data_IF_716152303054
#
_entry.id   IF_716152303054
#
_cell.length_a   1.000
_cell.length_b   1.000
_cell.length_c   1.000
_cell.angle_alpha   90.00
_cell.angle_beta   90.00
_cell.angle_gamma   90.00
#
_symmetry.space_group_name_H-M   'P 1'
#
loop_
_entity.id
_entity.type
_entity.pdbx_description
1 polymer ?
#
# COMPACT_ATOMS: atom_id res chain seq x y z
N UNK A 1 11.95 -17.08 -1.31
CA UNK A 1 12.20 -18.60 -0.55
C UNK A 1 13.00 -19.07 -1.19
N UNK A 2 14.26 -18.76 -2.14
CA UNK A 2 15.37 -19.24 -2.84
C UNK A 2 14.80 -20.26 -3.79
N UNK A 3 13.90 -20.41 -4.05
CA UNK A 3 13.05 -20.91 -5.36
C UNK A 3 13.97 -20.49 -6.42
N UNK A 4 13.63 -19.32 -6.31
CA UNK A 4 14.01 -18.40 -8.08
C UNK A 4 15.32 -17.93 -7.90
N UNK A 5 16.29 -17.66 -8.81
CA UNK A 5 17.53 -16.94 -8.75
C UNK A 5 17.05 -15.19 -9.30
N UNK A 6 18.14 -14.08 -9.58
CA UNK A 6 17.53 -13.10 -9.57
C UNK A 6 17.31 -12.69 -10.86
N UNK A 7 18.12 -13.55 -12.18
CA UNK A 7 18.04 -13.65 -13.75
C UNK A 7 16.98 -14.64 -14.49
N UNK A 8 16.12 -15.75 -13.46
CA UNK A 8 14.97 -16.72 -13.96
C UNK A 8 13.82 -15.96 -14.19
N UNK A 9 13.78 -16.47 -15.26
CA UNK A 9 12.30 -16.38 -16.11
C UNK A 9 11.40 -16.85 -15.22
N UNK A 10 10.50 -16.72 -14.32
CA UNK A 10 9.02 -17.48 -13.96
C UNK A 10 8.21 -17.00 -14.91
N UNK A 11 7.28 -18.54 -15.23
CA UNK A 11 6.32 -18.56 -15.99
C UNK A 11 4.83 -18.93 -15.13
N UNK A 12 4.03 -18.39 -15.69
CA UNK A 12 2.39 -19.06 -14.53
C UNK A 12 2.46 -20.37 -14.38
N UNK A 13 2.79 -20.68 -15.60
CA UNK A 13 2.91 -22.49 -15.57
C UNK A 13 3.47 -23.07 -13.85
N UNK A 14 4.77 -22.06 -13.61
CA UNK A 14 5.96 -22.92 -12.70
C UNK A 14 4.96 -22.63 -11.07
N UNK A 15 3.90 -21.57 -11.18
CA UNK A 15 3.12 -21.19 -9.97
C UNK A 15 2.44 -22.23 -9.68
N UNK A 16 1.42 -22.62 -11.30
CA UNK A 16 0.39 -23.38 -11.24
C UNK A 16 0.84 -24.03 -12.44
N UNK A 17 0.79 -25.38 -12.34
CA UNK A 17 0.53 -26.30 -13.94
C UNK A 17 -0.55 -26.16 -14.82
N UNK A 18 -2.06 -25.73 -14.75
CA UNK A 18 -2.28 -25.71 -15.25
C UNK A 18 -2.91 -24.06 -15.66
N UNK A 19 -1.98 -23.55 -15.70
CA UNK A 19 -1.85 -21.98 -15.79
C UNK A 19 -1.09 -21.66 -17.13
N UNK A 20 -1.37 -21.09 -18.14
CA UNK A 20 0.05 -20.80 -19.06
C UNK A 20 1.26 -20.69 -19.02
N UNK A 21 1.71 -21.36 -19.97
CA UNK A 21 3.62 -21.20 -20.15
C UNK A 21 4.04 -19.70 -20.39
N UNK A 22 3.40 -18.36 -20.60
CA UNK A 22 4.05 -17.40 -20.63
C UNK A 22 4.80 -17.03 -19.63
N UNK A 23 5.70 -16.09 -19.39
CA UNK A 23 6.58 -15.53 -18.49
C UNK A 23 5.66 -14.30 -18.07
N UNK A 24 6.14 -14.13 -16.69
CA UNK A 24 5.29 -12.97 -15.84
C UNK A 24 5.95 -12.19 -15.79
N UNK A 25 5.42 -10.69 -16.08
CA UNK A 25 5.81 -9.61 -16.19
C UNK A 25 5.70 -9.19 -14.87
N UNK A 26 6.64 -8.74 -14.03
CA UNK A 26 6.71 -8.18 -12.81
C UNK A 26 6.95 -6.73 -12.55
N UNK A 27 5.98 -5.71 -12.18
CA UNK A 27 6.16 -4.68 -12.18
C UNK A 27 5.78 -3.96 -10.60
N UNK A 28 6.53 -2.62 -10.47
CA UNK A 28 6.28 -1.94 -9.29
C UNK A 28 6.88 -0.57 -9.14
N UNK A 29 6.20 -0.07 -7.97
CA UNK A 29 7.11 1.43 -8.04
C UNK A 29 8.74 0.87 -7.21
N UNK A 30 9.55 1.98 -8.11
CA UNK A 30 11.18 1.93 -7.58
C UNK A 30 11.38 2.51 -6.28
N UNK A 31 12.59 2.46 -6.07
CA UNK A 31 12.93 2.97 -4.95
C UNK A 31 12.87 4.22 -3.47
N UNK A 32 12.41 5.36 -4.37
CA UNK A 32 12.07 6.53 -4.07
C UNK A 32 10.97 6.26 -3.25
N UNK A 33 10.20 5.28 -3.19
CA UNK A 33 8.86 5.08 -2.99
C UNK A 33 8.73 4.06 -1.49
N UNK A 34 8.22 4.31 -0.35
CA UNK A 34 7.72 3.56 0.71
C UNK A 34 7.24 2.11 0.52
N UNK A 35 6.69 2.16 -0.41
CA UNK A 35 5.62 1.11 -0.93
C UNK A 35 6.94 0.04 -1.29
N UNK A 36 7.97 0.51 -2.06
CA UNK A 36 8.94 -0.52 -2.49
C UNK A 36 9.89 -0.87 -1.31
N UNK A 37 10.10 -0.24 -0.24
CA UNK A 37 10.58 -0.48 0.65
C UNK A 37 9.54 -1.49 1.57
N UNK A 38 8.60 -1.19 1.74
CA UNK A 38 7.75 -2.40 2.23
C UNK A 38 7.55 -3.46 1.69
N UNK A 39 7.45 -3.59 0.72
CA UNK A 39 7.28 -5.09 -0.19
C UNK A 39 8.99 -5.80 -0.17
N UNK A 40 9.87 -5.24 -0.28
CA UNK A 40 11.50 -5.62 -0.10
C UNK A 40 11.35 -5.98 1.39
N UNK A 41 10.75 -5.18 2.94
CA UNK A 41 10.98 -5.57 4.02
C UNK A 41 10.21 -6.90 4.16
N UNK A 42 9.07 -6.78 4.02
CA UNK A 42 7.87 -7.36 4.80
C UNK A 42 7.48 -8.34 3.30
N UNK A 43 7.36 -8.61 2.62
CA UNK A 43 7.31 -9.54 1.51
C UNK A 43 8.03 -10.16 1.21
N UNK A 44 9.61 -9.92 0.57
CA UNK A 44 10.60 -10.58 0.40
C UNK A 44 11.47 -10.81 1.30
N UNK A 45 10.95 -10.40 2.87
CA UNK A 45 11.76 -10.57 3.45
C UNK A 45 13.93 -10.54 3.77
N UNK A 46 13.77 -8.97 3.06
CA UNK A 46 14.81 -8.24 2.37
C UNK A 46 15.35 -9.56 1.46
N UNK A 47 14.68 -10.16 0.34
CA UNK A 47 15.49 -10.96 -0.69
C UNK A 47 15.78 -10.13 -1.67
N UNK A 48 16.18 -9.70 -2.86
CA UNK A 48 16.76 -8.85 -3.99
C UNK A 48 15.58 -9.58 -4.88
N UNK A 49 15.05 -8.45 -5.70
CA UNK A 49 13.63 -8.39 -6.80
C UNK A 49 14.23 -9.53 -7.62
N UNK A 50 13.86 -9.69 -8.63
CA UNK A 50 14.52 -10.56 -9.82
C UNK A 50 15.06 -9.26 -10.48
N UNK A 51 16.00 -9.42 -11.60
CA UNK A 51 15.97 -8.10 -12.38
C UNK A 51 15.43 -7.76 -13.30
N UNK A 52 14.64 -8.82 -13.96
CA UNK A 52 13.54 -7.94 -14.83
C UNK A 52 12.23 -7.60 -14.58
N UNK A 53 12.24 -7.23 -13.02
CA UNK A 53 11.33 -6.07 -12.92
C UNK A 53 11.51 -4.80 -13.37
N UNK A 54 10.03 -4.30 -13.81
CA UNK A 54 10.23 -3.28 -14.46
C UNK A 54 9.57 -1.97 -13.07
N UNK A 55 10.65 -1.24 -12.98
CA UNK A 55 10.32 -0.48 -11.71
C UNK A 55 10.02 0.93 -12.08
N UNK A 56 9.41 2.06 -11.87
CA UNK A 56 8.36 2.43 -12.25
C UNK A 56 8.21 4.24 -11.34
N UNK A 57 8.47 4.88 -11.95
CA UNK A 57 8.61 6.42 -10.97
C UNK A 57 7.18 6.28 -10.11
N UNK A 58 5.95 6.65 -11.45
CA UNK A 58 4.62 7.30 -11.41
C UNK A 58 3.75 5.98 -11.03
N UNK A 59 3.02 5.64 -10.30
CA UNK A 59 1.64 4.95 -9.95
C UNK A 59 1.03 4.96 -11.24
N UNK A 60 0.36 6.07 -12.12
CA UNK A 60 -0.57 6.01 -12.72
C UNK A 60 0.13 5.07 -14.29
N UNK A 61 1.91 5.63 -14.16
CA UNK A 61 2.15 4.59 -15.61
C UNK A 61 2.65 3.19 -15.46
N UNK A 62 2.58 2.75 -13.77
CA UNK A 62 2.40 1.14 -13.30
C UNK A 62 0.93 0.22 -13.92
N UNK A 63 -0.43 1.30 -13.41
CA UNK A 63 -1.66 0.97 -13.94
C UNK A 63 -2.05 1.10 -15.40
N UNK A 64 -1.09 1.95 -16.24
CA UNK A 64 -1.72 1.34 -17.75
C UNK A 64 -0.32 0.55 -17.92
N UNK A 65 0.18 0.20 -17.49
CA UNK A 65 1.10 -0.92 -18.01
C UNK A 65 0.47 -2.20 -17.62
N UNK A 66 0.13 -2.05 -16.42
CA UNK A 66 -0.41 -3.77 -15.84
C UNK A 66 -1.67 -3.72 -16.48
N UNK A 67 -2.81 -2.93 -17.00
CA UNK A 67 -4.06 -3.29 -17.75
C UNK A 67 -3.50 -3.46 -18.92
N UNK A 68 -2.58 -3.02 -19.38
CA UNK A 68 -2.47 -3.24 -20.87
C UNK A 68 -1.34 -4.93 -21.24
N UNK A 69 -1.14 -5.49 -20.20
CA UNK A 69 -0.40 -6.70 -20.33
C UNK A 69 -1.31 -7.80 -19.46
N UNK A 70 -1.63 -9.00 -20.10
CA UNK A 70 -2.34 -9.66 -19.23
C UNK A 70 -1.43 -10.77 -19.03
N UNK A 71 -0.16 -11.04 -18.94
CA UNK A 71 0.79 -11.17 -17.54
C UNK A 71 1.39 -10.75 -17.01
N UNK A 72 0.85 -9.26 -17.08
CA UNK A 72 1.63 -8.69 -15.39
C UNK A 72 1.24 -8.74 -14.50
N UNK A 73 1.90 -8.73 -13.64
CA UNK A 73 1.90 -8.65 -11.84
C UNK A 73 2.57 -7.12 -11.58
N UNK A 74 1.61 -6.65 -10.30
CA UNK A 74 2.54 -5.37 -10.11
C UNK A 74 2.19 -5.46 -8.50
N UNK A 75 2.85 -4.74 -8.18
CA UNK A 75 2.70 -4.01 -6.14
C UNK A 75 2.61 -2.45 -6.47
N UNK A 76 1.28 -1.90 -5.90
CA UNK A 76 1.72 -0.49 -5.12
C UNK A 76 0.33 -0.15 -4.27
N UNK A 77 0.11 1.33 -3.87
CA UNK A 77 -0.75 1.44 -3.17
C UNK A 77 -2.69 1.37 -3.48
N UNK A 78 -3.15 0.67 -2.47
CA UNK A 78 -4.61 0.03 -2.07
C UNK A 78 -5.43 1.44 -3.21
N UNK A 79 -4.82 2.90 -3.09
CA UNK A 79 -6.09 3.87 -3.57
C UNK A 79 -5.62 3.99 -5.17
N UNK A 80 -4.68 3.25 -5.82
CA UNK A 80 -4.56 3.42 -7.01
C UNK A 80 -5.26 2.32 -8.02
N UNK A 81 -5.13 0.91 -7.05
CA UNK A 81 -5.97 0.10 -7.30
C UNK A 81 -7.61 0.32 -7.34
N UNK A 82 -7.83 1.02 -6.00
CA UNK A 82 -9.60 0.99 -6.02
C UNK A 82 -9.86 1.83 -7.17
N UNK A 83 -8.79 3.17 -7.27
CA UNK A 83 -9.63 3.92 -8.58
C UNK A 83 -9.27 3.54 -9.66
N UNK A 84 -9.01 2.14 -10.11
CA UNK A 84 -9.36 1.55 -11.31
C UNK A 84 -9.49 0.46 -11.31
N UNK A 85 -10.52 -0.15 -10.18
CA UNK A 85 -11.36 -1.82 -10.60
C UNK A 85 -11.94 -1.85 -11.63
N UNK A 86 -12.20 -1.21 -12.52
CA UNK A 86 -12.18 -1.40 -14.15
C UNK A 86 -11.73 -2.05 -15.21
N UNK A 87 -10.39 -2.13 -14.57
CA UNK A 87 -8.95 -2.26 -15.37
C UNK A 87 -7.74 -3.38 -14.86
N UNK A 88 -8.40 -3.06 -13.55
CA UNK A 88 -7.75 -4.25 -12.63
C UNK A 88 -8.21 -5.12 -11.74
N UNK A 89 -7.48 -6.65 -11.28
CA UNK A 89 -8.29 -7.16 -10.56
C UNK A 89 -6.95 -7.28 -9.65
N UNK A 90 -7.47 -7.50 -7.94
CA UNK A 90 -6.43 -7.53 -6.65
C UNK A 90 -6.47 -9.08 -6.88
N UNK A 91 -5.22 -9.83 -6.28
CA UNK A 91 -4.53 -10.71 -6.31
C UNK A 91 -5.06 -10.77 -4.33
N UNK A 92 -5.83 -11.97 -4.19
CA UNK A 92 -6.02 -12.21 -3.11
C UNK A 92 -4.93 -13.13 -2.26
N UNK A 93 -4.45 -12.50 -1.23
CA UNK A 93 -3.11 -13.34 -0.45
C UNK A 93 -3.85 -13.95 0.92
N UNK A 94 -3.50 -15.20 1.19
CA UNK A 94 -3.75 -16.14 2.10
C UNK A 94 -3.20 -15.28 3.18
N UNK A 95 -3.39 -15.33 4.67
CA UNK A 95 -2.17 -14.21 5.64
C UNK A 95 -2.52 -16.12 6.38
N UNK A 96 -2.93 -17.32 6.08
CA UNK A 96 -3.58 -18.23 7.38
C UNK A 96 -5.00 -18.39 7.84
N UNK A 97 -5.58 -17.97 7.35
CA UNK A 97 -7.55 -17.72 7.67
C UNK A 97 -8.04 -18.04 6.43
N UNK A 98 -7.53 -17.87 5.11
CA UNK A 98 -8.38 -18.47 4.19
C UNK A 98 -7.59 -16.74 3.06
N UNK A 99 -7.89 -16.80 1.63
CA UNK A 99 -7.72 -15.97 1.06
C UNK A 99 -8.76 -14.71 0.84
N UNK A 100 -8.19 -13.33 1.34
CA UNK A 100 -8.30 -12.45 1.51
C UNK A 100 -8.08 -10.69 0.36
N UNK A 101 -8.74 -10.36 0.12
CA UNK A 101 -8.56 -8.71 -1.23
C UNK A 101 -8.15 -7.79 -0.26
N UNK A 102 -7.60 -6.91 -1.00
CA UNK A 102 -7.79 -5.23 -0.67
C UNK A 102 -9.42 -4.82 -0.53
N UNK A 103 -9.65 -4.69 0.77
CA UNK A 103 -10.82 -3.50 0.70
C UNK A 103 -10.35 -2.97 1.83
N UNK A 104 -11.78 -1.59 1.96
CA UNK A 104 -11.80 -0.80 2.73
C UNK A 104 -12.03 -1.67 4.59
N UNK A 105 -13.11 -2.66 4.05
CA UNK A 105 -13.32 -3.25 5.59
C UNK A 105 -12.44 -4.25 5.75
N UNK A 106 -10.99 -4.25 4.85
CA UNK A 106 -9.98 -5.82 5.25
C UNK A 106 -9.00 -5.01 5.86
N UNK A 107 -8.39 -3.65 5.25
CA UNK A 107 -7.00 -2.89 5.28
C UNK A 107 -7.45 -2.29 6.41
N UNK A 108 -6.45 -2.79 7.65
CA UNK A 108 -6.44 -2.21 9.07
C UNK A 108 -5.50 -2.86 9.70
N UNK A 109 -4.53 -2.70 10.90
CA UNK A 109 -3.45 -3.55 11.52
C UNK A 109 -4.28 -4.26 12.39
N UNK A 110 -5.99 -4.54 12.56
CA UNK A 110 -6.05 -5.39 13.53
C UNK A 110 -7.38 -6.05 12.20
N UNK A 111 -7.69 -5.95 11.36
CA UNK A 111 -8.51 -6.84 10.32
C UNK A 111 -7.58 -7.66 9.23
N UNK A 112 -8.40 -8.67 7.97
CA UNK A 112 -7.83 -9.47 7.85
C UNK A 112 -6.66 -9.35 7.02
N UNK A 113 -6.46 -8.07 6.43
CA UNK A 113 -5.43 -8.34 5.12
C UNK A 113 -4.23 -7.12 6.34
N UNK A 114 -3.90 -7.05 6.90
CA UNK A 114 -3.10 -6.44 8.68
C UNK A 114 -1.35 -7.01 7.91
N UNK A 115 -1.52 -8.06 7.52
CA UNK A 115 0.11 -8.41 6.82
C UNK A 115 0.37 -7.38 5.87
N UNK A 116 -0.58 -7.09 5.20
CA UNK A 116 0.14 -6.22 3.97
C UNK A 116 -0.33 -4.35 4.23
N UNK A 117 -0.62 -4.44 5.51
CA UNK A 117 -1.18 -3.30 5.82
C UNK A 117 -0.31 -2.50 6.78
N UNK A 118 0.04 -1.19 6.32
CA UNK A 118 0.97 -0.33 6.89
C UNK A 118 0.39 0.99 7.41
N UNK A 119 0.49 1.52 8.81
CA UNK A 119 0.14 3.32 8.93
C UNK A 119 0.82 3.47 7.99
N UNK A 120 -0.19 5.31 7.41
CA UNK A 120 0.56 6.45 7.30
C UNK A 120 1.03 7.59 8.59
N UNK A 121 2.20 7.76 8.68
CA UNK A 121 1.80 8.85 9.65
C UNK A 121 2.55 10.41 9.59
N UNK A 122 1.84 11.50 10.05
CA UNK A 122 2.34 12.77 9.49
C UNK A 122 2.86 13.37 11.17
N UNK A 123 3.64 13.77 10.88
CA UNK A 123 4.71 14.02 12.30
C UNK A 123 4.39 15.87 12.56
N UNK A 124 4.31 16.12 13.90
CA UNK A 124 4.26 16.94 14.02
C UNK A 124 4.91 17.96 14.77
N UNK A 125 6.31 18.89 14.70
CA UNK A 125 6.62 19.87 15.87
C UNK A 125 6.23 20.50 16.51
N UNK A 126 6.17 19.34 17.61
CA UNK A 126 6.10 20.31 19.36
C UNK A 126 5.84 21.85 19.49
N UNK A 127 7.27 22.29 18.91
CA UNK A 127 7.86 23.73 19.49
C UNK A 127 7.09 24.52 18.62
N UNK A 128 7.23 24.43 17.29
CA UNK A 128 6.11 24.98 15.95
C UNK A 128 4.88 25.21 16.68
N UNK A 129 3.70 24.04 17.28
CA UNK A 129 2.88 23.65 17.89
C UNK A 129 2.87 24.84 18.74
N UNK A 130 3.42 25.06 19.72
CA UNK A 130 3.36 25.93 20.88
C UNK A 130 3.60 27.14 20.43
N UNK A 131 4.53 27.51 19.54
CA UNK A 131 4.96 28.66 19.28
C UNK A 131 3.87 29.82 18.09
N UNK A 132 3.38 28.67 17.47
CA UNK A 132 2.51 29.21 15.99
C UNK A 132 1.13 28.45 16.14
N UNK A 133 -0.12 28.99 16.83
CA UNK A 133 -1.24 28.70 16.58
C UNK A 133 -1.98 27.49 15.20
N UNK A 134 -1.52 28.59 14.23
CA UNK A 134 -1.92 27.31 12.43
C UNK A 134 -1.40 26.35 12.63
N UNK A 135 -0.09 26.30 13.48
CA UNK A 135 0.57 24.81 13.10
C UNK A 135 -0.39 24.26 13.93
N UNK A 136 -0.44 24.00 14.97
CA UNK A 136 -1.94 23.42 15.84
C UNK A 136 -3.00 23.40 15.41
N UNK A 137 -3.87 24.11 14.81
CA UNK A 137 -5.02 24.11 14.18
C UNK A 137 -4.80 23.63 13.27
N UNK A 138 -3.53 23.43 12.60
CA UNK A 138 -4.02 22.37 10.83
C UNK A 138 -4.11 20.94 11.51
N UNK A 139 -3.16 20.94 12.23
CA UNK A 139 -2.96 19.26 13.09
C UNK A 139 -4.54 19.04 13.37
N UNK A 140 -5.25 19.80 14.22
CA UNK A 140 -6.70 19.48 15.10
C UNK A 140 -7.52 19.49 13.74
N UNK A 141 -7.41 20.21 12.78
CA UNK A 141 -8.33 20.50 11.89
C UNK A 141 -8.06 18.68 10.95
N UNK A 142 -6.91 17.93 10.64
CA UNK A 142 -6.35 16.82 9.92
C UNK A 142 -7.15 15.84 10.65
N UNK A 143 -7.31 15.68 11.93
CA UNK A 143 -6.89 14.80 12.66
C UNK A 143 -9.18 14.83 12.46
N UNK A 144 -9.46 15.98 13.03
CA UNK A 144 -11.24 16.17 13.23
C UNK A 144 -11.48 15.66 11.63
N UNK A 145 -10.95 16.51 10.24
CA UNK A 145 -11.84 16.65 9.16
C UNK A 145 -11.43 15.94 8.28
N UNK A 146 -9.97 15.98 8.02
CA UNK A 146 -9.14 16.59 6.62
C UNK A 146 -9.08 14.06 6.70
N UNK A 147 -8.68 13.69 7.50
CA UNK A 147 -8.20 12.59 7.26
C UNK A 147 -9.84 11.50 7.36
N UNK A 148 -10.79 11.67 8.55
CA UNK A 148 -11.78 10.98 8.45
C UNK A 148 -12.46 11.29 6.90
N UNK A 149 -12.67 12.41 6.61
CA UNK A 149 -13.56 12.43 5.19
C UNK A 149 -12.68 12.33 3.98
N UNK A 150 -10.98 12.65 3.52
CA UNK A 150 -10.52 12.35 2.58
C UNK A 150 -9.59 11.17 2.59
N UNK A 151 -9.23 9.99 3.46
CA UNK A 151 -8.73 9.00 3.25
C UNK A 151 -9.57 8.24 2.20
N UNK A 152 -10.55 7.87 2.44
CA UNK A 152 -10.79 6.81 1.06
C UNK A 152 -10.79 7.35 -0.24
N UNK A 153 -11.14 9.08 -0.25
CA UNK A 153 -11.49 9.42 -1.39
C UNK A 153 -9.96 9.24 -2.32
N UNK A 154 -8.75 9.25 -1.19
CA UNK A 154 -7.39 9.51 -1.76
C UNK A 154 -6.67 7.85 -1.43
N UNK A 155 -7.63 6.88 -1.43
CA UNK A 155 -7.32 5.44 -1.41
C UNK A 155 -6.30 5.22 -0.10
N UNK A 156 -6.39 5.93 0.96
CA UNK A 156 -6.29 4.89 2.68
C UNK A 156 -7.54 4.54 3.01
N UNK A 157 -7.58 3.79 3.70
CA UNK A 157 -8.72 2.91 5.05
C UNK A 157 -8.51 4.17 5.99
N UNK A 158 -9.48 5.21 6.42
CA UNK A 158 -9.45 5.45 7.72
C UNK A 158 -9.48 4.89 8.44
N UNK A 159 -9.10 5.44 9.72
CA UNK A 159 -8.90 4.53 10.97
C UNK A 159 -10.40 4.87 12.25
N UNK A 160 -10.39 4.08 12.88
CA UNK A 160 -11.64 3.97 13.35
C UNK A 160 -11.64 5.38 14.47
N UNK A 161 -12.94 5.53 14.36
CA UNK A 161 -13.82 7.13 14.82
C UNK A 161 -12.99 7.14 16.30
N UNK A 162 -12.84 6.48 17.43
CA UNK A 162 -12.09 6.41 18.59
C UNK A 162 -10.44 6.49 18.59
N UNK A 163 -10.03 6.42 17.66
CA UNK A 163 -8.40 6.70 17.01
C UNK A 163 -8.46 7.85 17.03
N UNK A 164 -9.09 8.10 16.13
CA UNK A 164 -9.08 9.67 15.54
C UNK A 164 -9.09 11.06 16.91
N UNK A 165 -10.55 10.27 18.00
CA UNK A 165 -11.19 10.96 18.53
C UNK A 165 -9.81 11.23 20.21
N UNK A 166 -8.91 10.02 20.22
CA UNK A 166 -7.98 9.78 20.89
C UNK A 166 -6.75 11.09 20.42
N UNK A 167 -6.18 10.66 18.93
CA UNK A 167 -5.11 11.71 19.11
C UNK A 167 -5.89 13.23 18.95
N UNK A 168 -7.02 13.70 18.97
CA UNK A 168 -7.37 15.19 19.20
C UNK A 168 -7.33 15.45 20.61
N UNK A 169 -7.86 14.04 21.03
CA UNK A 169 -7.61 14.93 22.94
C UNK A 169 -6.07 15.36 23.06
N UNK A 170 -4.96 14.54 22.61
CA UNK A 170 -3.76 14.89 22.50
C UNK A 170 -3.33 15.98 22.30
N UNK A 171 -3.45 16.59 20.77
CA UNK A 171 -3.70 17.73 20.42
C UNK A 171 -4.28 19.09 21.21
N UNK A 172 -4.91 18.92 21.60
CA UNK A 172 -5.51 20.06 22.90
C UNK A 172 -5.09 19.95 23.68
N UNK A 173 -3.93 18.89 24.47
CA UNK A 173 -3.11 19.21 25.41
C UNK A 173 -2.22 20.01 25.19
N UNK A 174 -1.72 20.57 23.96
CA UNK A 174 -0.77 21.26 23.44
C UNK A 174 -0.56 22.57 23.90
N UNK A 175 -2.19 23.12 23.58
CA UNK A 175 -2.43 24.12 23.82
C UNK A 175 -3.17 24.63 24.96
#
# INVERSE_FOLDING_TARGET
SGKYKADDKVLWSDIRADWPTEEIHFMGPNENHGTYEFFYEVILDKQDMVTTVNLQQEYSTLVDLVSNDVNAIAFFGYGYYAGNTDKLTAVQVDFGSGPVGPTIETIGMDLPYAGFTRPVYTYLNLKHATEKPQVLDYAKYVVRTGAPELASVNGFAPLPADVYAGYLTQLESIG
#
